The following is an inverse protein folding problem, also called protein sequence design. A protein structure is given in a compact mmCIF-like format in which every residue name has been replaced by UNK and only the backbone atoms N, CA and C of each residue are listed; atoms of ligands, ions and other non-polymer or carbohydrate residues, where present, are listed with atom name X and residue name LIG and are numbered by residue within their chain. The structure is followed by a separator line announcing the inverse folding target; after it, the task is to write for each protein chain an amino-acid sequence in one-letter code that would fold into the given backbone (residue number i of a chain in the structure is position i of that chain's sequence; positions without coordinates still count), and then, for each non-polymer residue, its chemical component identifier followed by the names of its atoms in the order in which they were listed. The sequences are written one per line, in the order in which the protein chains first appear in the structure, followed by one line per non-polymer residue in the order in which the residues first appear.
data_IF_588680101856
#
_entry.id   IF_588680101856
#
_cell.length_a   1.000
_cell.length_b   1.000
_cell.length_c   1.000
_cell.angle_alpha   90.00
_cell.angle_beta   90.00
_cell.angle_gamma   90.00
#
_symmetry.space_group_name_H-M   'P 1'
#
loop_
_entity.id
_entity.type
_entity.pdbx_description
1 polymer ?
#
# COMPACT_ATOMS: atom_id res chain seq x y z
N UNK A 1 16.97 13.02 0.05
CA UNK A 1 16.25 13.20 1.74
C UNK A 1 17.06 14.34 2.07
N UNK A 2 16.72 15.20 2.87
CA UNK A 2 17.66 16.55 3.21
C UNK A 2 18.81 15.89 4.25
N UNK A 3 18.56 14.31 5.23
CA UNK A 3 19.63 13.92 5.56
C UNK A 3 20.49 13.24 4.43
N UNK A 4 20.58 13.00 3.27
CA UNK A 4 21.66 12.89 2.13
C UNK A 4 22.50 14.17 2.02
N UNK A 5 22.24 15.22 2.19
CA UNK A 5 23.13 16.32 1.72
C UNK A 5 23.67 16.65 3.18
N UNK A 6 22.95 16.49 4.37
CA UNK A 6 24.05 16.62 5.47
C UNK A 6 24.67 15.79 6.69
N UNK A 7 24.14 14.28 6.18
CA UNK A 7 24.93 13.21 6.64
C UNK A 7 25.24 12.28 5.56
N UNK A 8 26.58 12.96 4.79
CA UNK A 8 26.39 11.50 3.49
C UNK A 8 27.63 10.86 4.43
N UNK A 9 27.44 9.89 3.09
CA UNK A 9 27.86 8.27 3.50
C UNK A 9 29.73 8.28 3.53
N UNK A 10 29.92 7.45 4.59
CA UNK A 10 31.53 7.90 4.94
C UNK A 10 31.66 8.59 6.03
N UNK A 11 30.65 9.47 6.33
CA UNK A 11 30.79 10.50 7.36
C UNK A 11 30.93 9.83 8.86
N UNK A 12 31.73 10.42 9.84
CA UNK A 12 31.33 9.66 11.34
C UNK A 12 30.21 10.50 12.06
N UNK A 13 29.59 10.78 11.59
CA UNK A 13 28.43 11.54 11.71
C UNK A 13 26.86 10.79 11.63
N UNK A 14 27.41 9.95 10.07
CA UNK A 14 26.58 9.06 9.32
C UNK A 14 26.44 7.46 10.11
N UNK A 15 27.82 7.48 10.44
CA UNK A 15 28.00 6.27 11.15
C UNK A 15 27.61 6.14 12.62
N UNK A 16 27.47 7.44 13.56
CA UNK A 16 26.94 7.27 14.97
C UNK A 16 25.28 7.27 14.87
N UNK A 17 24.56 7.81 13.68
CA UNK A 17 23.27 7.99 12.85
C UNK A 17 23.33 6.27 12.78
N UNK A 18 23.63 5.33 11.95
CA UNK A 18 24.11 3.79 11.67
C UNK A 18 23.49 3.16 12.69
N UNK A 19 24.52 3.36 13.76
CA UNK A 19 25.01 2.52 14.85
C UNK A 19 23.22 2.53 15.43
N UNK A 20 22.72 4.35 15.86
CA UNK A 20 21.60 4.13 16.70
C UNK A 20 20.44 3.51 15.33
N UNK A 21 20.11 3.82 14.75
CA UNK A 21 19.26 3.43 13.21
C UNK A 21 19.13 1.59 13.45
N UNK A 22 20.27 1.09 13.31
CA UNK A 22 20.18 -0.11 13.41
C UNK A 22 19.63 -1.00 14.91
N UNK A 23 19.44 0.08 15.86
CA UNK A 23 18.45 -0.72 17.30
C UNK A 23 17.17 -0.91 16.92
N UNK A 24 16.94 -0.16 15.45
CA UNK A 24 15.76 -0.76 14.74
C UNK A 24 15.31 -2.18 14.25
N UNK A 25 16.77 -2.95 13.93
CA UNK A 25 16.55 -3.48 13.00
C UNK A 25 15.24 -5.11 13.28
N UNK A 26 15.09 -5.20 14.23
CA UNK A 26 13.57 -5.89 15.17
C UNK A 26 12.70 -5.35 14.82
N UNK A 27 12.33 -4.04 14.46
CA UNK A 27 11.56 -3.43 13.99
C UNK A 27 11.24 -3.66 12.14
N UNK A 28 12.18 -3.14 12.00
CA UNK A 28 12.15 -3.96 10.14
C UNK A 28 11.76 -5.08 10.32
N UNK A 29 12.34 -5.59 10.71
CA UNK A 29 12.12 -7.77 10.73
C UNK A 29 10.73 -7.69 11.18
N UNK A 30 9.63 -6.85 11.09
CA UNK A 30 8.66 -6.83 10.58
C UNK A 30 7.70 -6.47 9.67
N UNK A 31 8.54 -6.26 8.72
CA UNK A 31 8.87 -5.51 7.11
C UNK A 31 7.45 -4.53 7.40
N UNK A 32 7.88 -3.60 8.19
CA UNK A 32 6.94 -2.39 8.13
C UNK A 32 6.31 -1.72 6.38
N UNK A 33 6.77 -2.04 5.61
CA UNK A 33 6.61 -1.28 4.50
C UNK A 33 5.22 -1.62 4.19
N UNK A 34 4.45 -3.05 4.44
CA UNK A 34 3.18 -3.52 4.17
C UNK A 34 2.02 -3.05 5.20
N UNK A 35 2.48 -2.54 6.34
CA UNK A 35 1.93 -2.12 7.23
C UNK A 35 0.82 -0.77 6.66
N UNK A 36 1.33 -0.04 5.40
CA UNK A 36 0.75 0.83 5.05
C UNK A 36 -0.80 0.48 4.13
N UNK A 37 -0.48 -1.12 3.62
CA UNK A 37 -1.91 -1.72 2.52
C UNK A 37 -2.65 -2.23 3.80
N UNK A 38 -2.40 -2.89 4.63
CA UNK A 38 -2.87 -3.34 5.95
C UNK A 38 -3.84 -2.68 6.64
N UNK A 39 -3.33 -1.47 6.83
CA UNK A 39 -3.93 0.10 7.43
C UNK A 39 -5.13 0.35 6.74
N UNK A 40 -4.90 0.31 5.46
CA UNK A 40 -5.92 1.05 4.80
C UNK A 40 -6.75 -0.52 4.12
N UNK A 41 -6.96 -1.62 4.27
CA UNK A 41 -7.53 -2.52 4.11
C UNK A 41 -8.69 -2.30 5.66
N UNK A 42 -8.29 -2.31 6.86
CA UNK A 42 -8.97 -2.13 8.09
C UNK A 42 -9.80 -0.73 7.66
N UNK A 43 -8.73 0.30 7.49
CA UNK A 43 -9.98 1.47 7.20
C UNK A 43 -10.71 1.96 6.30
N UNK A 44 -10.63 0.71 5.28
CA UNK A 44 -11.56 0.83 4.14
C UNK A 44 -12.75 0.37 4.96
N UNK A 45 -12.94 -0.49 5.74
CA UNK A 45 -14.22 -1.43 6.42
C UNK A 45 -14.56 0.13 7.40
N UNK A 46 -13.79 0.43 8.28
CA UNK A 46 -14.46 1.71 9.58
C UNK A 46 -14.74 2.75 8.44
N UNK A 47 -14.38 3.01 7.04
CA UNK A 47 -14.81 4.01 5.95
C UNK A 47 -16.27 3.53 5.35
N UNK A 48 -16.41 2.29 5.12
CA UNK A 48 -17.67 1.69 4.55
C UNK A 48 -18.68 1.87 6.19
N UNK A 49 -18.60 2.03 7.00
CA UNK A 49 -19.46 1.48 8.14
C UNK A 49 -19.67 3.39 8.56
N UNK A 50 -18.59 4.29 8.30
CA UNK A 50 -19.13 5.72 8.38
C UNK A 50 -19.61 6.33 7.07
N UNK A 51 -19.79 5.68 5.73
CA UNK A 51 -20.86 6.19 4.34
C UNK A 51 -21.74 5.76 4.76
N UNK A 52 -22.36 4.76 5.52
CA UNK A 52 -23.57 4.25 5.51
C UNK A 52 -24.42 5.25 6.43
N UNK A 53 -23.79 5.82 7.46
CA UNK A 53 -24.15 6.62 8.57
C UNK A 53 -24.39 8.20 7.62
N UNK A 54 -23.45 8.43 7.52
CA UNK A 54 -23.42 9.75 6.81
C UNK A 54 -22.02 9.56 5.50
N UNK A 55 -22.87 9.91 4.37
CA UNK A 55 -21.65 9.79 2.88
C UNK A 55 -20.77 11.02 2.86
N UNK A 56 -21.24 11.70 3.44
CA UNK A 56 -20.11 13.18 3.08
C UNK A 56 -19.25 13.56 4.84
N UNK A 57 -19.09 12.67 5.01
CA UNK A 57 -17.65 12.68 6.71
C UNK A 57 -16.35 12.82 5.71
N UNK A 58 -15.99 14.07 5.77
CA UNK A 58 -14.47 14.94 5.61
C UNK A 58 -13.34 15.09 6.45
N UNK A 59 -12.59 14.60 6.57
CA UNK A 59 -11.65 15.18 7.22
C UNK A 59 -12.27 15.39 9.15
N UNK A 60 -12.99 14.49 9.43
CA UNK A 60 -14.02 14.42 10.85
C UNK A 60 -12.71 14.04 11.85
N UNK A 61 -12.36 14.55 13.03
CA UNK A 61 -11.49 14.29 13.77
C UNK A 61 -12.47 13.72 14.99
N UNK A 62 -13.74 13.27 14.82
CA UNK A 62 -14.73 12.54 15.91
C UNK A 62 -14.50 11.42 14.71
N UNK A 63 -14.15 10.85 14.15
CA UNK A 63 -13.81 9.45 13.26
C UNK A 63 -12.60 8.73 14.36
N UNK A 64 -11.72 9.92 15.36
CA UNK A 64 -10.99 8.76 16.17
C UNK A 64 -11.39 8.01 17.18
N UNK A 65 -10.82 6.60 16.99
CA UNK A 65 -11.12 5.90 17.79
C UNK A 65 -9.93 5.08 17.95
N UNK A 66 -9.82 4.94 19.99
CA UNK A 66 -9.42 3.78 20.38
C UNK A 66 -8.97 2.43 19.90
N UNK A 67 -10.28 2.05 19.82
CA UNK A 67 -10.36 0.41 19.02
C UNK A 67 -9.90 0.49 18.12
N UNK A 68 -10.23 1.47 16.97
CA UNK A 68 -9.60 1.28 15.58
C UNK A 68 -7.51 1.48 15.98
N UNK A 69 -7.10 2.31 16.71
CA UNK A 69 -5.84 2.40 16.69
C UNK A 69 -5.56 0.80 17.29
N UNK A 70 -6.16 0.42 18.51
CA UNK A 70 -5.86 -1.37 19.01
C UNK A 70 -6.04 -2.27 17.81
N UNK A 71 -6.77 -2.12 16.92
CA UNK A 71 -7.21 -2.92 15.82
C UNK A 71 -5.95 -2.86 14.67
N UNK A 72 -5.74 -1.98 14.46
CA UNK A 72 -4.84 -1.35 13.71
C UNK A 72 -3.49 -2.11 13.79
N UNK A 73 -2.84 -1.72 14.92
CA UNK A 73 -1.69 -2.24 15.89
C UNK A 73 -1.71 -3.79 15.72
N UNK A 74 -2.86 -4.00 16.14
CA UNK A 74 -3.40 -5.71 15.89
C UNK A 74 -2.77 -6.13 14.20
N UNK A 75 -3.59 -5.71 13.71
CA UNK A 75 -3.34 -6.21 12.26
C UNK A 75 -1.87 -5.72 11.76
N UNK A 76 -1.60 -4.75 12.47
CA UNK A 76 0.15 -5.14 12.11
C UNK A 76 1.15 -6.52 12.16
N UNK A 77 0.42 -6.81 13.26
CA UNK A 77 1.10 -8.22 14.54
C UNK A 77 0.51 -8.97 13.56
N UNK A 78 -0.73 -9.02 13.19
CA UNK A 78 -1.23 -10.46 12.74
C UNK A 78 -0.67 -10.76 10.69
N UNK A 79 -0.31 -9.39 10.15
CA UNK A 79 0.23 -9.03 8.86
C UNK A 79 1.85 -10.07 8.98
N UNK A 80 2.88 -9.94 10.45
CA UNK A 80 3.33 -10.93 10.72
C UNK A 80 3.40 -11.93 10.37
N UNK A 81 2.52 -12.69 10.92
CA UNK A 81 2.24 -14.34 11.35
C UNK A 81 1.46 -14.68 10.11
N UNK A 82 0.64 -14.27 9.33
CA UNK A 82 0.02 -14.59 8.18
C UNK A 82 0.09 -13.23 6.92
N UNK A 83 0.74 -13.15 6.13
CA UNK A 83 1.23 -12.39 4.99
C UNK A 83 0.33 -12.01 3.91
N UNK A 84 -0.06 -10.83 3.88
CA UNK A 84 -1.54 -10.40 3.48
C UNK A 84 -1.27 -10.00 2.17
N UNK A 85 -0.22 -9.25 1.51
CA UNK A 85 0.47 -9.13 0.43
C UNK A 85 1.63 -9.78 0.31
N UNK A 86 1.32 -10.88 -0.43
CA UNK A 86 2.77 -11.70 -0.75
C UNK A 86 3.19 -11.24 -2.39
N UNK A 87 4.48 -11.10 -2.61
CA UNK A 87 4.93 -11.16 -4.08
C UNK A 87 4.97 -11.87 -4.89
N UNK A 88 4.49 -13.65 -4.32
CA UNK A 88 4.91 -14.61 -5.47
C UNK A 88 3.29 -15.18 -5.66
N UNK A 89 2.63 -15.09 -6.42
CA UNK A 89 1.46 -16.21 -6.71
C UNK A 89 1.73 -17.12 -7.17
N UNK A 90 2.19 -17.93 -6.49
CA UNK A 90 2.16 -19.51 -7.07
C UNK A 90 0.88 -20.68 -7.22
N UNK A 91 0.00 -20.02 -6.99
CA UNK A 91 -1.15 -20.66 -7.00
C UNK A 91 -2.30 -20.47 -6.68
N UNK A 92 -3.37 -20.81 -7.40
CA UNK A 92 -5.04 -20.57 -6.84
C UNK A 92 -5.23 -20.19 -5.10
N UNK A 93 -4.60 -20.54 -4.61
CA UNK A 93 -4.44 -21.36 -3.14
C UNK A 93 -4.11 -19.82 -2.74
N UNK A 94 -2.74 -19.56 -3.09
CA UNK A 94 -2.06 -18.23 -2.86
C UNK A 94 -3.07 -17.26 -2.59
N UNK A 95 -3.81 -16.98 -4.26
CA UNK A 95 -4.37 -15.98 -4.31
C UNK A 95 -5.79 -15.61 -3.47
N UNK A 96 -6.48 -17.04 -2.96
CA UNK A 96 -7.82 -17.09 -2.21
C UNK A 96 -7.14 -17.09 -1.01
N UNK A 97 -6.08 -17.36 -0.49
CA UNK A 97 -5.59 -16.76 0.65
C UNK A 97 -5.83 -15.61 1.10
N UNK A 98 -5.13 -14.81 0.04
CA UNK A 98 -4.76 -13.06 0.13
C UNK A 98 -6.36 -12.52 0.04
N UNK A 99 -7.20 -13.00 -0.58
CA UNK A 99 -8.95 -12.29 -0.57
C UNK A 99 -9.29 -12.71 0.77
N UNK A 100 -9.39 -13.32 1.48
CA UNK A 100 -9.58 -14.25 2.54
C UNK A 100 -8.93 -13.11 3.42
N UNK A 101 -7.54 -12.90 4.01
CA UNK A 101 -7.02 -11.97 4.45
C UNK A 101 -7.22 -10.29 4.52
N UNK A 102 -7.58 -10.07 3.62
CA UNK A 102 -7.25 -8.59 3.25
C UNK A 102 -9.33 -8.86 3.37
N UNK A 103 -10.44 -9.28 3.09
CA UNK A 103 -11.54 -9.67 3.76
C UNK A 103 -11.37 -9.16 5.15
N UNK A 104 -10.89 -10.31 5.89
CA UNK A 104 -10.74 -10.51 7.47
C UNK A 104 -9.91 -8.50 7.73
N UNK A 105 -9.28 -8.58 7.58
CA UNK A 105 -8.63 -6.87 7.79
C UNK A 105 -9.56 -6.03 7.45
N UNK A 106 -10.62 -5.76 6.22
CA UNK A 106 -11.75 -5.36 6.19
C UNK A 106 -12.94 -5.24 7.24
N UNK A 107 -13.44 -6.68 7.74
CA UNK A 107 -13.88 -6.72 8.49
C UNK A 107 -13.69 -6.33 10.26
N UNK A 108 -12.40 -6.39 10.73
CA UNK A 108 -11.79 -5.99 11.53
C UNK A 108 -11.84 -4.44 11.96
N UNK A 109 -12.45 -3.17 10.94
CA UNK A 109 -12.51 -2.18 10.77
C UNK A 109 -13.68 -1.83 10.87
N UNK A 110 -14.95 -2.42 10.50
CA UNK A 110 -16.46 -2.15 10.44
C UNK A 110 -16.92 -2.74 12.14
N UNK A 111 -15.71 -3.35 13.15
CA UNK A 111 -16.31 -3.65 14.23
C UNK A 111 -16.49 -2.40 15.56
N UNK A 112 -16.41 -1.17 14.92
CA UNK A 112 -16.37 0.10 16.24
C UNK A 112 -18.24 0.34 15.90
N UNK A 113 -18.53 -0.16 15.34
CA UNK A 113 -19.86 0.20 14.03
C UNK A 113 -20.99 -0.83 14.19
N UNK A 114 -20.26 -1.99 13.92
CA UNK A 114 -20.95 -3.18 13.64
C UNK A 114 -20.81 -3.66 11.93
N UNK A 115 -21.24 -4.55 11.94
CA UNK A 115 -21.38 -5.69 10.29
C UNK A 115 -23.08 -5.38 10.15
N UNK A 116 -23.86 -4.89 8.86
CA UNK A 116 -24.75 -4.81 8.51
C UNK A 116 -24.60 -5.44 6.89
N UNK A 117 -26.12 -6.03 6.24
CA UNK A 117 -25.86 -6.21 5.21
C UNK A 117 -25.52 -5.60 4.25
N UNK A 118 -25.33 -4.14 4.10
CA UNK A 118 -25.14 -2.82 3.63
C UNK A 118 -23.69 -2.84 3.72
N UNK A 119 -22.87 -3.52 4.67
CA UNK A 119 -21.63 -3.15 4.47
C UNK A 119 -21.04 -4.00 3.53
N UNK A 120 -21.49 -5.48 2.79
CA UNK A 120 -20.62 -6.08 2.39
C UNK A 120 -20.91 -5.85 0.49
N UNK A 121 -22.42 -4.96 0.55
CA UNK A 121 -22.88 -4.09 -0.95
C UNK A 121 -21.87 -2.89 -1.03
N UNK A 122 -21.76 -2.22 0.23
CA UNK A 122 -20.92 -1.06 0.10
C UNK A 122 -19.18 -1.17 -0.30
N UNK A 123 -18.54 -2.68 0.43
CA UNK A 123 -17.90 -2.81 0.66
C UNK A 123 -16.91 -3.53 -0.44
N UNK A 124 -17.98 -4.22 -1.59
CA UNK A 124 -17.16 -4.73 -2.91
C UNK A 124 -16.46 -3.95 -3.33
N UNK A 125 -16.83 -2.83 -3.78
CA UNK A 125 -15.96 -2.16 -4.63
C UNK A 125 -14.33 -1.71 -4.08
N UNK A 126 -14.60 -2.11 -2.39
CA UNK A 126 -13.05 -2.18 -1.84
C UNK A 126 -12.57 -3.68 -2.02
N UNK A 127 -12.99 -4.57 -1.84
CA UNK A 127 -12.31 -5.82 -1.91
C UNK A 127 -11.95 -6.12 -3.42
N UNK A 128 -12.81 -5.42 -4.72
CA UNK A 128 -12.22 -5.15 -5.68
C UNK A 128 -10.64 -4.46 -6.16
N UNK A 129 -10.94 -3.67 -5.32
CA UNK A 129 -9.65 -2.94 -5.15
C UNK A 129 -8.46 -2.99 -4.21
N UNK A 130 -8.74 -4.50 -3.31
CA UNK A 130 -7.88 -5.04 -3.20
C UNK A 130 -6.89 -5.91 -3.85
N UNK A 131 -8.18 -7.06 -4.49
CA UNK A 131 -7.38 -7.55 -5.42
C UNK A 131 -6.29 -6.50 -6.40
N UNK A 132 -6.93 -5.23 -6.82
CA UNK A 132 -6.02 -4.60 -7.94
C UNK A 132 -4.70 -4.56 -7.60
N UNK A 133 -4.95 -4.10 -6.22
CA UNK A 133 -3.37 -3.88 -5.37
C UNK A 133 -2.79 -5.21 -5.62
N UNK A 134 -3.13 -6.36 -5.17
CA UNK A 134 -3.01 -7.83 -5.19
C UNK A 134 -1.96 -7.76 -6.45
N UNK A 135 -2.92 -7.76 -7.03
CA UNK A 135 -2.49 -8.43 -8.28
C UNK A 135 -1.09 -7.98 -9.45
N UNK A 136 -1.45 -6.02 -9.00
CA UNK A 136 0.01 -5.52 -9.17
C UNK A 136 1.21 -5.84 -8.72
N UNK A 137 1.23 -6.42 -7.01
CA UNK A 137 2.41 -6.54 -6.79
C UNK A 137 3.19 -8.15 -6.83
N UNK A 138 1.91 -8.83 -7.67
CA UNK A 138 2.02 -10.37 -8.20
C UNK A 138 3.26 -10.12 -9.20
N UNK A 139 2.69 -9.29 -10.16
CA UNK A 139 3.59 -9.18 -11.71
C UNK A 139 5.27 -9.18 -11.01
N UNK A 140 6.02 -9.92 -11.09
CA UNK A 140 7.88 -9.98 -10.37
C UNK A 140 8.07 -8.46 -11.34
N UNK A 141 9.58 -8.20 -10.84
CA UNK A 141 9.98 -6.88 -11.05
C UNK A 141 11.11 -7.70 -10.96
N UNK A 142 12.12 -8.24 -12.35
CA UNK A 142 13.27 -8.97 -12.09
C UNK A 142 14.38 -8.45 -12.03
N UNK A 143 15.49 -8.83 -11.14
CA UNK A 143 16.44 -8.73 -11.10
C UNK A 143 17.76 -8.76 -11.46
N UNK A 144 18.31 -8.72 -12.27
CA UNK A 144 19.59 -9.02 -12.69
C UNK A 144 20.99 -9.42 -11.81
N UNK A 145 22.10 -10.30 -12.07
CA UNK A 145 22.92 -10.90 -11.46
C UNK A 145 23.90 -9.62 -10.90
N UNK A 146 23.57 -8.75 -11.71
CA UNK A 146 24.70 -6.92 -11.61
C UNK A 146 23.36 -6.37 -10.47
N UNK A 147 22.26 -6.62 -10.04
CA UNK A 147 21.28 -6.14 -8.97
C UNK A 147 20.08 -4.99 -10.06
N UNK A 148 20.77 -4.75 -11.24
CA UNK A 148 19.72 -3.77 -12.07
C UNK A 148 17.90 -4.64 -11.95
N UNK A 149 17.31 -3.66 -12.35
CA UNK A 149 15.74 -3.84 -11.70
C UNK A 149 14.94 -3.62 -13.24
N UNK A 150 14.73 -4.78 -13.85
CA UNK A 150 14.07 -5.22 -15.52
C UNK A 150 12.46 -5.62 -15.19
N UNK A 151 12.05 -5.21 -15.94
CA UNK A 151 10.33 -5.20 -16.07
C UNK A 151 10.61 -6.67 -17.30
N UNK A 152 9.74 -7.35 -16.33
CA UNK A 152 9.28 -8.55 -17.23
C UNK A 152 9.00 -8.33 -18.53
N UNK A 153 8.69 -9.57 -20.36
CA UNK A 153 8.65 -8.82 -21.43
C UNK A 153 7.36 -8.83 -21.11
N UNK A 154 6.60 -7.90 -22.02
CA UNK A 154 5.55 -7.56 -22.23
C UNK A 154 4.59 -8.51 -22.23
N UNK A 155 4.43 -9.56 -22.85
CA UNK A 155 3.63 -10.93 -23.29
C UNK A 155 3.18 -11.32 -22.06
N UNK A 156 4.12 -10.96 -21.11
CA UNK A 156 3.97 -12.11 -19.69
C UNK A 156 3.35 -11.05 -19.20
N UNK A 157 3.35 -9.90 -18.59
CA UNK A 157 3.32 -8.79 -18.18
C UNK A 157 1.59 -8.45 -18.34
N UNK A 158 0.87 -8.46 -19.95
CA UNK A 158 0.08 -7.64 -20.56
C UNK A 158 -1.24 -8.23 -19.90
N UNK A 159 -1.24 -9.62 -19.54
CA UNK A 159 -2.47 -10.65 -19.38
C UNK A 159 -3.11 -10.21 -18.16
N UNK A 160 -2.15 -10.21 -16.90
CA UNK A 160 -2.20 -9.58 -15.56
C UNK A 160 -2.14 -7.91 -15.29
N UNK A 161 -1.96 -7.28 -16.39
CA UNK A 161 -2.15 -5.85 -16.29
C UNK A 161 -3.69 -5.27 -17.24
N UNK A 162 -3.85 -5.93 -18.06
CA UNK A 162 -5.08 -6.21 -18.62
C UNK A 162 -6.80 -6.52 -17.60
N UNK A 163 -6.25 -7.39 -16.74
CA UNK A 163 -7.41 -7.68 -15.25
C UNK A 163 -6.90 -6.58 -14.22
N UNK A 164 -5.92 -6.26 -14.10
CA UNK A 164 -5.33 -4.85 -12.96
C UNK A 164 -6.48 -3.82 -13.96
N UNK A 165 -6.36 -3.34 -14.68
CA UNK A 165 -7.12 -1.77 -15.51
C UNK A 165 -8.86 -2.88 -15.53
N UNK A 166 -9.19 -3.82 -15.69
CA UNK A 166 -10.77 -3.75 -15.76
C UNK A 166 -11.13 -3.88 -14.65
N UNK A 167 -10.12 -4.43 -13.64
CA UNK A 167 -10.57 -4.44 -11.67
C UNK A 167 -10.56 -3.42 -11.55
N UNK A 168 -10.06 -2.14 -11.88
CA UNK A 168 -9.90 -0.70 -11.35
C UNK A 168 -10.87 0.07 -12.15
N UNK A 169 -11.40 -0.09 -13.49
CA UNK A 169 -12.28 0.30 -13.72
C UNK A 169 -13.54 0.01 -13.12
N UNK A 170 -13.64 -1.31 -12.83
CA UNK A 170 -15.06 -2.33 -12.48
C UNK A 170 -15.51 -1.04 -10.75
N UNK A 171 -14.14 -1.10 -9.96
CA UNK A 171 -14.26 -0.75 -8.90
C UNK A 171 -14.60 1.00 -9.00
N UNK A 172 -14.33 1.92 -9.74
CA UNK A 172 -14.96 3.17 -10.22
C UNK A 172 -15.78 3.05 -10.05
N UNK A 173 -16.84 2.07 -11.63
CA UNK A 173 -18.38 1.96 -11.51
C UNK A 173 -19.52 1.67 -10.80
N UNK A 174 -18.80 0.54 -9.52
CA UNK A 174 -19.31 0.25 -8.73
C UNK A 174 -19.33 1.33 -7.51
N UNK A 175 -18.08 1.85 -7.20
CA UNK A 175 -18.34 2.69 -6.35
C UNK A 175 -18.99 3.95 -6.86
N UNK A 176 -18.94 4.73 -7.92
CA UNK A 176 -20.05 5.41 -8.61
C UNK A 176 -21.07 4.79 -8.54
N UNK A 177 -21.98 4.22 -8.83
CA UNK A 177 -23.29 3.50 -8.63
C UNK A 177 -23.77 3.80 -7.24
N UNK A 178 -22.67 3.01 -6.26
CA UNK A 178 -22.72 3.46 -4.65
C UNK A 178 -22.78 4.50 -4.22
N UNK A 179 -22.70 5.64 -5.03
CA UNK A 179 -22.76 7.11 -4.61
C UNK A 179 -21.71 7.18 -3.22
N UNK A 180 -20.43 6.19 -3.42
CA UNK A 180 -19.55 5.83 -2.61
C UNK A 180 -18.52 6.89 -3.86
N UNK A 181 -18.28 8.69 -2.92
CA UNK A 181 -17.14 8.71 -3.92
C UNK A 181 -15.32 8.94 -3.34
N UNK A 182 -15.18 8.09 -2.33
CA UNK A 182 -14.33 7.76 -2.18
C UNK A 182 -13.63 6.53 -3.06
N UNK A 183 -14.14 5.54 -2.81
CA UNK A 183 -13.53 4.15 -3.74
C UNK A 183 -13.74 4.54 -5.44
N UNK A 184 -14.88 5.56 -6.11
CA UNK A 184 -14.75 5.87 -7.16
C UNK A 184 -13.78 6.75 -7.66
N UNK A 185 -13.44 7.26 -6.73
CA UNK A 185 -12.07 8.76 -6.87
C UNK A 185 -10.48 7.88 -6.96
N UNK A 186 -10.42 6.87 -5.71
CA UNK A 186 -9.35 6.24 -5.64
C UNK A 186 -9.11 5.45 -6.93
N UNK A 187 -10.02 4.72 -7.12
CA UNK A 187 -9.74 4.09 -8.78
C UNK A 187 -9.83 4.62 -9.47
N UNK A 188 -10.22 5.81 -9.99
CA UNK A 188 -10.41 6.53 -10.93
C UNK A 188 -8.81 6.85 -11.38
N UNK A 189 -8.55 7.52 -10.46
CA UNK A 189 -7.17 8.63 -10.18
C UNK A 189 -6.08 7.43 -10.15
N UNK A 190 -6.10 6.25 -9.59
CA UNK A 190 -5.09 5.28 -9.63
C UNK A 190 -5.07 4.47 -11.75
N UNK A 191 -6.36 4.50 -11.91
CA UNK A 191 -6.29 4.12 -13.74
C UNK A 191 -5.13 4.40 -14.54
N UNK A 192 -5.36 5.29 -14.59
CA UNK A 192 -3.68 5.73 -15.68
C UNK A 192 -2.44 4.77 -15.27
N UNK A 193 -2.33 4.20 -14.11
CA UNK A 193 -1.18 4.21 -14.04
C UNK A 193 -0.99 2.31 -14.67
N UNK A 194 -1.48 1.48 -13.92
CA UNK A 194 -1.88 0.25 -14.77
C UNK A 194 -1.70 0.05 -16.37
N UNK A 195 -2.66 1.52 -17.02
CA UNK A 195 -2.98 1.44 -18.47
C UNK A 195 -1.71 1.67 -19.05
N UNK A 196 -0.84 2.87 -18.78
CA UNK A 196 0.06 3.33 -19.07
C UNK A 196 1.38 2.12 -18.41
N UNK A 197 1.25 1.45 -17.75
CA UNK A 197 1.78 0.33 -17.73
C UNK A 197 1.50 -0.95 -18.85
N UNK A 198 0.51 -1.24 -19.44
CA UNK A 198 -0.67 -1.86 -20.37
C UNK A 198 -0.18 -1.26 -22.02
N UNK A 199 0.05 -0.10 -22.05
CA UNK A 199 -0.10 0.35 -23.43
C UNK A 199 1.54 1.06 -24.21
N UNK A 200 2.44 1.29 -23.03
CA UNK A 200 3.34 1.88 -23.53
C UNK A 200 4.83 0.46 -23.56
N UNK A 201 5.92 0.98 -23.78
CA UNK A 201 6.78 -0.22 -24.07
C UNK A 201 7.30 -0.85 -22.33
N UNK A 202 7.73 -2.11 -22.63
CA UNK A 202 7.82 -2.45 -21.00
C UNK A 202 9.04 -1.96 -20.14
N UNK A 203 9.01 -1.02 -19.23
CA UNK A 203 9.77 -0.54 -18.19
C UNK A 203 9.69 -0.70 -16.78
N UNK A 204 10.58 -0.83 -15.81
CA UNK A 204 9.84 -1.31 -14.79
C UNK A 204 9.84 0.41 -13.92
N UNK A 205 10.31 1.42 -14.43
CA UNK A 205 9.07 3.08 -13.97
C UNK A 205 8.02 2.50 -14.35
N UNK A 206 7.51 1.87 -15.07
CA UNK A 206 6.03 2.05 -14.99
C UNK A 206 5.44 1.06 -13.98
N UNK A 207 6.13 0.07 -13.59
CA UNK A 207 5.47 -0.99 -12.64
C UNK A 207 5.57 -0.56 -11.58
N UNK A 208 7.35 -0.18 -11.12
CA UNK A 208 7.10 0.54 -9.70
C UNK A 208 6.40 1.35 -9.50
N UNK A 209 5.43 2.74 -10.53
CA UNK A 209 4.74 3.46 -9.93
C UNK A 209 3.38 2.77 -9.61
N UNK A 210 2.91 1.70 -10.50
CA UNK A 210 2.20 1.09 -10.22
C UNK A 210 1.61 0.71 -8.88
N UNK A 211 2.99 -0.05 -8.09
CA UNK A 211 2.96 -0.68 -7.02
C UNK A 211 3.03 0.78 -6.03
N UNK A 212 4.02 1.69 -6.08
CA UNK A 212 3.63 2.55 -5.28
C UNK A 212 2.31 3.79 -4.87
N UNK A 213 1.71 3.70 -6.05
CA UNK A 213 0.49 4.38 -6.27
C UNK A 213 -1.32 3.95 -5.77
N UNK A 214 -0.96 2.11 -5.83
CA UNK A 214 -1.84 1.44 -5.94
C UNK A 214 -2.18 1.58 -4.04
N UNK A 215 -1.36 1.84 -3.45
CA UNK A 215 -1.23 2.26 -1.99
C UNK A 215 -1.17 3.51 -1.22
N UNK A 216 -0.57 4.17 -1.49
CA UNK A 216 -0.44 5.11 -1.78
C UNK A 216 -1.78 6.40 -1.65
N UNK A 217 -2.25 6.17 -3.13
CA UNK A 217 -3.68 6.65 -3.51
C UNK A 217 -4.59 6.50 -2.25
N UNK A 218 -5.33 4.94 -1.81
CA UNK A 218 -6.12 4.91 -1.25
C UNK A 218 -5.49 5.53 0.59
N UNK A 219 -4.31 5.35 0.77
CA UNK A 219 -3.89 5.77 1.96
C UNK A 219 -4.27 7.20 2.21
N UNK A 220 -3.88 8.30 1.07
CA UNK A 220 -4.23 9.95 1.53
C UNK A 220 -6.03 10.00 1.15
N UNK A 221 -7.07 9.03 0.05
CA UNK A 221 -8.21 9.30 0.56
C UNK A 221 -8.75 9.17 1.96
N UNK A 222 -7.88 8.10 2.34
CA UNK A 222 -8.61 7.59 3.73
C UNK A 222 -7.63 8.44 4.77
N UNK A 223 -6.85 9.22 4.43
CA UNK A 223 -6.29 10.50 5.41
C UNK A 223 -7.44 11.27 5.45
N UNK A 224 -8.03 11.36 4.02
CA UNK A 224 -9.01 12.56 3.94
C UNK A 224 -10.27 12.53 4.88
N UNK A 225 -10.38 11.13 4.87
CA UNK A 225 -11.74 10.59 6.06
C UNK A 225 -11.56 10.62 7.40
N UNK A 226 -10.59 10.10 7.60
CA UNK A 226 -9.89 10.08 8.89
C UNK A 226 -8.46 10.84 8.80
N UNK A 227 -8.65 12.10 9.41
CA UNK A 227 -7.69 12.86 9.72
C UNK A 227 -6.30 12.23 10.24
N UNK A 228 -6.71 11.47 11.70
CA UNK A 228 -5.80 11.44 12.73
C UNK A 228 -4.95 10.05 11.56
N UNK A 229 -5.01 9.62 10.79
CA UNK A 229 -4.64 8.79 10.09
C UNK A 229 -3.47 8.86 9.43
N UNK A 230 -3.18 10.25 8.60
CA UNK A 230 -1.91 11.16 8.43
C UNK A 230 -0.99 10.97 9.59
N UNK A 231 -1.17 10.69 10.51
CA UNK A 231 -0.24 10.97 11.80
C UNK A 231 0.65 9.70 11.57
N UNK A 232 -0.23 8.35 11.60
CA UNK A 232 0.92 7.04 11.39
C UNK A 232 1.14 7.01 10.09
N UNK A 233 0.35 7.39 9.49
CA UNK A 233 1.52 6.85 7.84
C UNK A 233 2.82 7.80 7.74
N UNK A 234 2.70 9.36 7.83
CA UNK A 234 3.66 10.19 7.90
C UNK A 234 4.82 9.55 8.34
N UNK A 235 4.32 9.33 10.25
CA UNK A 235 5.59 9.04 10.90
C UNK A 235 6.04 7.21 10.21
N UNK A 236 5.62 6.73 9.66
CA UNK A 236 5.96 5.18 9.65
C UNK A 236 7.10 5.41 7.85
N UNK A 237 6.23 6.45 7.52
CA UNK A 237 7.04 6.87 5.75
C UNK A 237 8.51 7.50 5.86
N UNK A 238 8.55 8.03 7.11
CA UNK A 238 9.95 8.92 7.63
C UNK A 238 10.99 7.43 8.40
N UNK A 239 10.62 6.65 9.19
CA UNK A 239 11.15 5.95 9.88
C UNK A 239 11.87 5.07 9.43
N UNK A 240 11.20 4.87 8.11
CA UNK A 240 11.47 3.58 7.17
C UNK A 240 12.81 4.71 6.31
N UNK A 241 12.52 5.56 5.84
CA UNK A 241 13.55 6.41 4.86
C UNK A 241 14.49 6.36 5.50
N UNK A 242 14.26 7.27 6.75
CA UNK A 242 15.72 6.98 7.55
C UNK A 242 16.19 6.00 8.01
N UNK A 243 15.48 4.90 8.25
CA UNK A 243 16.06 2.97 8.73
C UNK A 243 17.09 3.14 7.40
N UNK A 244 16.01 3.01 6.04
CA UNK A 244 16.98 2.58 4.64
C UNK A 244 18.15 3.03 4.67
N UNK A 245 18.09 4.55 4.65
CA UNK A 245 18.85 5.35 4.64
C UNK A 245 20.28 4.92 5.07
N UNK A 246 20.37 5.13 6.96
CA UNK A 246 21.26 4.93 7.12
C UNK A 246 22.13 3.38 7.34
N UNK A 247 21.35 2.50 7.16
CA UNK A 247 21.27 1.16 7.60
C UNK A 247 22.00 0.46 6.11
N UNK A 248 21.21 1.11 4.91
CA UNK A 248 21.53 0.01 3.53
C UNK A 248 21.90 0.98 2.26
N UNK A 249 22.36 2.51 3.02
CA UNK A 249 22.63 3.54 2.07
C UNK A 249 21.37 4.04 0.54
N UNK A 250 20.16 3.16 1.18
CA UNK A 250 19.09 3.82 -0.05
C UNK A 250 17.52 4.33 0.39
N UNK A 251 17.53 5.31 -0.47
CA UNK A 251 16.23 5.98 0.27
C UNK A 251 15.19 5.25 0.05
N UNK A 252 14.65 4.14 0.94
CA UNK A 252 13.31 3.74 0.86
C UNK A 252 12.52 4.04 1.96
N UNK A 253 10.95 4.14 1.74
CA UNK A 253 9.90 4.17 0.41
C UNK A 253 10.39 5.56 0.13
N UNK A 254 10.14 5.65 -1.16
CA UNK A 254 10.22 6.96 -2.16
C UNK A 254 9.47 6.60 -3.31
N UNK A 255 8.58 8.06 -3.50
CA UNK A 255 7.95 7.97 -4.81
C UNK A 255 9.00 8.41 -5.68
N UNK A 256 10.10 8.58 -6.04
CA UNK A 256 11.37 8.36 -7.17
C UNK A 256 11.39 6.85 -7.64
N UNK A 257 11.46 7.30 -8.64
CA UNK A 257 11.85 5.67 -9.76
C UNK A 257 13.39 5.68 -10.44
N UNK A 258 13.41 5.24 -10.75
CA UNK A 258 15.01 4.57 -10.63
C UNK A 258 16.01 4.28 -9.58
N UNK A 259 15.39 3.57 -8.89
CA UNK A 259 16.59 3.74 -7.22
C UNK A 259 17.96 2.64 -7.91
N UNK A 260 18.69 3.37 -8.48
CA UNK A 260 19.74 2.82 -8.34
C UNK A 260 20.20 2.29 -7.23
N UNK A 261 20.81 0.83 -7.22
CA UNK A 261 21.59 0.40 -5.88
C UNK A 261 22.86 0.82 -5.98
N UNK A 262 22.66 1.68 -4.75
CA UNK A 262 24.13 2.60 -4.59
C UNK A 262 25.51 1.89 -5.42
N UNK A 263 26.25 2.76 -6.16
CA UNK A 263 27.57 2.89 -6.68
C UNK A 263 28.14 2.34 -5.55
N UNK A 264 28.84 0.92 -5.14
CA UNK A 264 29.61 0.71 -4.24
C UNK A 264 31.10 1.27 -5.25
N UNK A 265 31.39 2.77 -4.79
CA UNK A 265 33.05 3.25 -5.07
C UNK A 265 33.36 2.54 -3.08
#
# INVERSE_FOLDING_TARGET
MLAEKYFPQGSNRYQTLSNTFRKLDKFAALNPERWFGVWCMVLAGANVTNHIEDRWFYWDWSSFSYVLLVILAFATYWDKRFPVLTQKIDSVKSGLWMLLMGFILFLLGTIPKGIDYLVLTYGLPYLIYFIVGHLTYAIPIMINDVGEKSAPSKVKMAPMLSIVVILTFLATVLGTYNNDPMISTVAAVYSPFPLVALIFPAAVRHLQRCRIYVIFIPAMFLAMRFPWFLFPVILLFWILRYYHYFCHGTVHPSFKVDIHAGQKN
#
